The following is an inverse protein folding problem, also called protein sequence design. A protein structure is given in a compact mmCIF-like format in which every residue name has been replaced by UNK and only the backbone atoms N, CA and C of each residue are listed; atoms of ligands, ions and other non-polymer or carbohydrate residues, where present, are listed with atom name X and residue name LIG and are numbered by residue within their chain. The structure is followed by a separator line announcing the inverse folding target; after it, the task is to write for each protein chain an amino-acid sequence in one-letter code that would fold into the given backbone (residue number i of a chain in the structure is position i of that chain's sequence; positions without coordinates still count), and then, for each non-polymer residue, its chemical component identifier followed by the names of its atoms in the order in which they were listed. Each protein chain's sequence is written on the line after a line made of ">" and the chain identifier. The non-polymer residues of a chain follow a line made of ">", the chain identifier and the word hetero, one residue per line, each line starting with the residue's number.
data_IF_597173636054
#
_entry.id   IF_597173636054
#
_cell.length_a   1.000
_cell.length_b   1.000
_cell.length_c   1.000
_cell.angle_alpha   90.00
_cell.angle_beta   90.00
_cell.angle_gamma   90.00
#
_symmetry.space_group_name_H-M   'P 1'
#
loop_
_entity.id
_entity.type
_entity.pdbx_description
1 polymer ?
#
# COMPACT_ATOMS: atom_id res chain seq x y z
N UNK A 1 -4.26 17.34 5.31
CA UNK A 1 -4.75 16.57 4.20
C UNK A 1 -5.54 15.68 5.08
N UNK A 2 -6.61 15.12 4.93
CA UNK A 2 -7.51 13.77 5.14
C UNK A 2 -7.26 12.71 4.36
N UNK A 3 -6.28 11.79 4.01
CA UNK A 3 -5.43 11.15 3.08
C UNK A 3 -6.41 9.91 2.93
N UNK A 4 -7.57 9.61 4.63
CA UNK A 4 -8.43 8.37 3.97
C UNK A 4 -9.44 8.74 3.69
N UNK A 5 -10.00 10.27 3.63
CA UNK A 5 -11.49 11.04 2.50
C UNK A 5 -10.91 10.60 0.94
N UNK A 6 -9.95 11.08 1.02
CA UNK A 6 -9.32 11.21 -0.59
C UNK A 6 -9.08 9.62 -1.44
N UNK A 7 -8.70 8.94 -0.54
CA UNK A 7 -8.87 7.38 -0.49
C UNK A 7 -9.91 6.76 -0.64
N UNK A 8 -11.43 7.15 -0.26
CA UNK A 8 -12.32 6.35 -0.37
C UNK A 8 -13.26 7.01 -1.37
N UNK A 9 -13.21 8.68 -2.11
CA UNK A 9 -13.16 9.18 -3.24
C UNK A 9 -13.04 8.58 -3.95
N UNK A 10 -11.92 8.38 -3.87
CA UNK A 10 -10.73 7.53 -5.29
C UNK A 10 -12.00 6.42 -5.72
N UNK A 11 -12.11 5.34 -4.85
CA UNK A 11 -12.46 4.50 -4.53
C UNK A 11 -13.40 4.06 -5.32
N UNK A 12 -13.94 2.38 -5.25
CA UNK A 12 -15.35 1.48 -5.85
C UNK A 12 -16.42 2.17 -5.27
N UNK A 13 -16.45 2.49 -4.28
CA UNK A 13 -17.42 3.03 -3.07
C UNK A 13 -18.22 4.22 -3.19
N UNK A 14 -16.54 5.35 -3.09
CA UNK A 14 -16.93 6.97 -3.17
C UNK A 14 -17.55 6.95 -4.73
N UNK A 15 -16.86 6.48 -5.80
CA UNK A 15 -17.67 6.43 -7.04
C UNK A 15 -18.77 6.05 -7.16
N UNK A 16 -19.42 5.20 -6.41
CA UNK A 16 -20.62 4.74 -6.43
C UNK A 16 -21.59 5.78 -5.21
N UNK A 17 -21.03 6.69 -4.58
CA UNK A 17 -21.50 7.86 -3.99
C UNK A 17 -22.11 7.19 -2.28
N UNK A 18 -20.93 6.08 -1.76
CA UNK A 18 -21.08 5.61 -0.37
C UNK A 18 -20.31 7.00 0.50
N UNK A 19 -20.53 6.95 1.32
CA UNK A 19 -19.82 8.06 2.12
C UNK A 19 -19.49 7.65 3.46
N UNK A 20 -18.53 8.35 4.52
CA UNK A 20 -18.19 8.03 5.88
C UNK A 20 -18.89 7.07 6.69
N UNK A 21 -20.50 7.83 6.51
CA UNK A 21 -21.34 7.57 7.54
C UNK A 21 -22.54 6.17 6.85
N UNK A 22 -22.46 6.02 5.98
CA UNK A 22 -22.93 4.72 5.45
C UNK A 22 -22.28 3.72 6.03
N UNK A 23 -20.91 3.61 6.20
CA UNK A 23 -19.65 2.59 6.68
C UNK A 23 -19.76 2.90 8.07
N UNK A 24 -19.63 4.17 8.70
CA UNK A 24 -19.36 4.68 10.10
C UNK A 24 -20.38 4.34 11.19
N UNK A 25 -21.53 4.60 10.31
CA UNK A 25 -22.77 4.67 11.47
C UNK A 25 -24.01 3.76 10.99
N UNK A 26 -24.22 2.89 11.67
CA UNK A 26 -25.03 1.68 11.73
C UNK A 26 -26.27 2.01 11.41
N UNK A 27 -27.02 1.46 10.55
CA UNK A 27 -28.28 1.87 10.09
C UNK A 27 -29.36 0.69 10.37
N UNK A 28 -30.32 1.35 11.65
CA UNK A 28 -30.90 0.62 12.69
C UNK A 28 -32.25 1.07 12.57
N UNK A 29 -33.66 0.54 12.29
CA UNK A 29 -34.67 0.93 11.52
C UNK A 29 -34.74 2.00 10.76
N UNK A 30 -34.47 2.09 9.93
CA UNK A 30 -33.72 3.14 8.85
C UNK A 30 -33.32 4.45 9.09
N UNK A 31 -32.97 4.49 11.22
CA UNK A 31 -32.29 5.47 11.26
C UNK A 31 -30.81 5.55 11.55
N UNK A 32 -29.68 6.14 11.37
CA UNK A 32 -28.49 6.38 11.58
C UNK A 32 -28.75 6.17 12.74
N UNK A 33 -27.44 5.48 13.62
CA UNK A 33 -26.57 5.50 15.03
C UNK A 33 -25.88 6.62 14.92
N UNK A 34 -25.95 7.55 16.39
CA UNK A 34 -25.19 8.58 16.50
C UNK A 34 -23.77 8.80 16.84
N UNK A 35 -23.31 7.37 16.93
CA UNK A 35 -21.74 7.10 17.41
C UNK A 35 -21.53 6.07 16.34
N UNK A 36 -20.58 6.28 15.85
CA UNK A 36 -19.48 5.75 14.95
C UNK A 36 -19.11 4.70 15.72
N UNK A 37 -19.19 3.66 14.62
CA UNK A 37 -18.66 2.55 15.12
C UNK A 37 -17.48 1.91 13.99
N UNK A 38 -16.47 0.72 14.45
CA UNK A 38 -15.88 0.11 13.21
C UNK A 38 -16.79 -0.64 12.22
N UNK A 39 -16.85 -0.33 11.55
CA UNK A 39 -17.56 -1.15 9.95
C UNK A 39 -18.01 -2.68 10.51
N UNK A 40 -16.72 -3.27 10.86
CA UNK A 40 -16.60 -4.53 10.99
C UNK A 40 -17.85 -5.61 12.34
N UNK A 41 -17.87 -4.32 13.23
CA UNK A 41 -18.09 -4.76 14.64
C UNK A 41 -20.14 -4.71 14.68
N UNK A 42 -20.52 -3.68 13.09
CA UNK A 42 -21.68 -4.25 12.67
C UNK A 42 -21.99 -4.23 11.16
N UNK A 43 -21.09 -5.30 10.83
CA UNK A 43 -21.55 -5.65 9.83
C UNK A 43 -22.99 -5.87 8.33
N UNK A 44 -23.70 -6.47 9.68
CA UNK A 44 -25.28 -6.73 9.12
C UNK A 44 -26.09 -5.21 8.99
N UNK A 45 -26.24 -4.49 9.55
CA UNK A 45 -26.44 -2.84 9.69
C UNK A 45 -25.23 -1.34 8.85
N UNK A 46 -24.23 -2.17 8.62
CA UNK A 46 -23.54 -1.28 7.61
C UNK A 46 -23.23 -2.22 6.10
N UNK A 47 -22.53 -2.78 6.33
CA UNK A 47 -22.06 -3.67 4.60
C UNK A 47 -22.56 -4.76 4.08
N UNK A 48 -24.10 -5.26 5.02
CA UNK A 48 -24.82 -6.24 4.57
C UNK A 48 -26.28 -5.48 4.66
N UNK A 49 -26.71 -4.16 4.15
CA UNK A 49 -27.76 -3.68 3.95
C UNK A 49 -28.35 -4.29 2.04
N UNK A 50 -29.32 -4.42 2.12
CA UNK A 50 -30.12 -4.34 1.42
C UNK A 50 -29.44 -3.96 -0.06
N UNK A 51 -29.48 -2.24 -0.11
CA UNK A 51 -28.42 -1.53 -1.25
C UNK A 51 -27.17 -1.75 -1.29
N UNK A 52 -26.58 -2.19 0.00
CA UNK A 52 -24.86 -2.77 -0.52
C UNK A 52 -24.65 -4.22 -1.14
N UNK A 53 -24.47 -4.82 0.16
CA UNK A 53 -24.11 -6.13 0.13
C UNK A 53 -24.82 -7.11 0.09
N UNK A 54 -26.06 -6.68 0.79
CA UNK A 54 -27.03 -7.27 1.24
C UNK A 54 -27.83 -8.82 0.48
N UNK A 55 -28.72 -9.02 0.88
CA UNK A 55 -29.84 -10.20 -0.02
C UNK A 55 -30.59 -9.47 -1.37
N UNK A 56 -30.37 -10.01 -2.35
CA UNK A 56 -31.05 -9.09 -3.39
C UNK A 56 -29.92 -7.86 -4.38
N UNK A 57 -28.88 -7.78 -3.38
CA UNK A 57 -27.73 -6.35 -3.82
C UNK A 57 -27.27 -7.71 -5.05
N UNK A 58 -26.51 -6.98 -6.53
CA UNK A 58 -25.26 -7.85 -7.33
C UNK A 58 -23.89 -8.33 -6.95
N UNK A 59 -23.84 -7.53 -5.48
CA UNK A 59 -22.68 -8.38 -5.21
C UNK A 59 -22.93 -8.74 -3.47
N UNK A 60 -23.85 -9.67 -3.10
CA UNK A 60 -24.34 -10.30 -2.35
C UNK A 60 -23.51 -10.85 -1.34
N UNK A 61 -23.24 -10.33 0.22
CA UNK A 61 -22.50 -11.60 0.19
C UNK A 61 -23.70 -12.34 1.68
N UNK A 62 -23.30 -13.75 1.38
CA UNK A 62 -24.38 -14.70 1.99
C UNK A 62 -24.75 -14.94 2.91
N UNK A 63 -23.70 -14.37 4.11
CA UNK A 63 -23.60 -14.16 5.65
C UNK A 63 -22.75 -13.55 5.80
N UNK A 64 -22.84 -13.04 7.25
CA UNK A 64 -21.68 -12.32 8.42
C UNK A 64 -20.51 -12.85 8.44
N UNK A 65 -19.97 -14.76 8.34
CA UNK A 65 -18.68 -14.84 8.13
C UNK A 65 -18.24 -14.64 6.67
N UNK A 66 -18.95 -14.63 5.54
CA UNK A 66 -18.04 -14.45 4.00
C UNK A 66 -17.63 -12.74 4.35
N UNK A 67 -18.87 -11.90 4.60
CA UNK A 67 -18.61 -10.25 4.90
C UNK A 67 -17.46 -10.33 5.84
N UNK A 68 -17.27 -11.06 6.68
CA UNK A 68 -16.17 -10.75 7.61
C UNK A 68 -14.88 -11.02 7.14
N UNK A 69 -14.54 -11.95 6.61
CA UNK A 69 -13.71 -12.85 5.97
C UNK A 69 -13.29 -12.07 4.76
N UNK A 70 -14.20 -11.67 3.85
CA UNK A 70 -13.96 -10.65 2.96
C UNK A 70 -12.79 -8.77 3.67
N UNK A 71 -13.44 -8.51 4.68
CA UNK A 71 -13.01 -7.61 5.21
C UNK A 71 -11.78 -7.59 5.87
N UNK A 72 -11.53 -9.00 6.43
CA UNK A 72 -10.12 -9.26 6.70
C UNK A 72 -8.92 -9.68 5.76
N UNK A 73 -9.38 -10.24 4.57
CA UNK A 73 -8.66 -10.79 3.54
C UNK A 73 -8.16 -9.22 2.90
N UNK A 74 -9.22 -8.50 2.54
CA UNK A 74 -8.34 -7.02 2.21
C UNK A 74 -7.18 -6.54 2.86
N UNK A 75 -7.61 -6.70 4.58
CA UNK A 75 -6.58 -6.12 5.35
C UNK A 75 -5.46 -6.84 5.18
N UNK A 76 -5.50 -8.21 5.25
CA UNK A 76 -4.16 -9.23 4.96
C UNK A 76 -3.52 -8.73 4.23
N UNK A 77 -4.08 -8.75 2.77
CA UNK A 77 -3.57 -8.13 2.08
C UNK A 77 -2.39 -6.90 1.69
N UNK A 78 -3.08 -5.77 2.66
CA UNK A 78 -2.60 -4.78 2.67
C UNK A 78 -1.57 -5.16 3.76
N UNK A 79 -1.55 -5.44 4.42
CA UNK A 79 -0.20 -5.47 5.61
C UNK A 79 1.07 -6.64 4.63
N UNK A 80 0.31 -7.72 3.85
CA UNK A 80 1.46 -8.61 3.52
C UNK A 80 2.22 -7.33 1.84
N UNK A 81 1.21 -6.59 1.36
CA UNK A 81 2.06 -5.43 0.53
C UNK A 81 3.26 -4.52 1.11
N UNK A 82 2.47 -3.84 2.16
CA UNK A 82 2.78 -3.32 2.74
C UNK A 82 4.99 -3.22 3.48
N UNK A 83 4.65 -4.85 4.03
CA UNK A 83 5.72 -5.78 4.23
C UNK A 83 6.62 -5.33 3.29
N UNK A 84 6.31 -5.90 2.14
CA UNK A 84 6.86 -6.42 0.59
C UNK A 84 7.52 -4.78 0.46
N UNK A 85 6.76 -3.74 0.66
CA UNK A 85 7.61 -2.75 0.08
C UNK A 85 7.98 -2.08 1.14
N UNK A 86 8.09 -2.45 2.31
CA UNK A 86 9.43 -2.21 3.41
C UNK A 86 10.43 -3.05 3.40
N UNK A 87 10.40 -4.29 2.89
CA UNK A 87 11.64 -5.05 2.59
C UNK A 87 12.84 -4.53 1.55
N UNK A 88 11.80 -4.07 0.13
CA UNK A 88 12.41 -3.40 -0.16
C UNK A 88 12.64 -2.01 -0.65
N UNK A 89 12.29 -1.05 0.00
CA UNK A 89 13.10 -0.15 0.91
C UNK A 89 14.10 -0.15 1.38
N UNK A 90 14.37 -1.36 2.59
CA UNK A 90 15.31 -1.25 3.21
C UNK A 90 16.73 -1.50 2.45
N UNK A 91 16.22 -2.18 1.42
CA UNK A 91 17.67 -2.35 0.26
C UNK A 91 17.83 -1.38 -0.39
N UNK A 92 17.02 -0.29 -0.62
CA UNK A 92 17.98 1.17 -1.18
C UNK A 92 18.34 1.89 -0.46
N UNK A 93 17.68 1.98 1.29
CA UNK A 93 17.99 3.31 2.04
C UNK A 93 19.58 2.04 2.39
N UNK A 94 20.01 0.64 2.46
CA UNK A 94 21.48 0.34 2.87
C UNK A 94 22.45 0.47 1.94
N UNK A 95 21.49 1.08 0.75
CA UNK A 95 22.73 1.31 -0.52
C UNK A 95 22.80 2.44 -0.21
N UNK A 96 22.16 3.60 -0.25
CA UNK A 96 22.47 5.24 0.02
C UNK A 96 23.00 5.04 1.33
N UNK A 97 22.70 4.44 2.11
CA UNK A 97 23.91 4.82 3.46
C UNK A 97 25.50 4.21 3.15
N UNK A 98 25.56 3.31 2.72
CA UNK A 98 26.79 2.80 2.46
C UNK A 98 27.61 4.13 0.94
N UNK A 99 26.93 4.80 0.33
CA UNK A 99 27.28 5.51 -0.65
C UNK A 99 27.63 6.79 0.42
N UNK A 100 26.72 6.80 0.77
CA UNK A 100 26.91 8.10 1.98
C UNK A 100 28.60 8.13 2.73
N UNK A 101 28.41 6.85 3.69
CA UNK A 101 29.79 6.50 4.46
C UNK A 101 31.50 5.99 3.27
N UNK A 102 30.60 6.49 2.00
CA UNK A 102 31.91 6.58 1.18
C UNK A 102 32.38 4.90 0.98
N UNK A 103 31.61 4.06 1.09
CA UNK A 103 32.30 2.50 0.91
C UNK A 103 31.83 1.76 -0.06
N UNK A 104 30.83 2.41 -1.13
CA UNK A 104 30.45 2.68 -2.16
C UNK A 104 30.41 3.62 -2.80
N UNK A 105 30.43 3.49 -4.05
CA UNK A 105 30.24 4.16 -5.21
C UNK A 105 28.76 3.77 -6.41
N UNK A 106 28.37 4.77 -6.32
CA UNK A 106 27.09 4.12 -7.41
C UNK A 106 27.30 5.55 -8.47
N UNK A 107 27.23 4.81 -9.83
CA UNK A 107 26.99 6.76 -10.70
C UNK A 107 25.68 7.30 -10.69
N UNK A 108 26.10 8.76 -10.60
CA UNK A 108 24.76 9.36 -10.72
C UNK A 108 23.49 8.74 -11.45
N UNK A 109 23.62 9.02 -12.11
CA UNK A 109 21.72 8.10 -13.07
C UNK A 109 21.37 7.21 -12.06
N UNK A 110 22.28 6.29 -11.91
CA UNK A 110 21.28 5.23 -10.94
C UNK A 110 21.19 5.75 -9.38
N UNK A 111 22.51 6.57 -9.12
CA UNK A 111 21.95 7.17 -7.42
C UNK A 111 20.58 7.86 -7.44
N UNK A 112 20.14 8.63 -8.44
CA UNK A 112 19.37 9.39 -8.64
C UNK A 112 18.38 9.16 -8.91
N UNK A 113 18.60 7.89 -9.34
CA UNK A 113 16.90 6.80 -9.53
C UNK A 113 16.62 6.21 -8.04
N UNK A 114 17.78 5.77 -7.72
CA UNK A 114 17.53 5.24 -6.16
C UNK A 114 17.11 6.29 -4.95
N UNK A 115 17.58 6.93 -5.02
CA UNK A 115 17.04 8.15 -4.08
C UNK A 115 15.65 8.50 -4.24
N UNK A 116 15.13 8.85 -5.94
CA UNK A 116 13.86 8.97 -6.27
C UNK A 116 12.96 7.99 -5.91
N UNK A 117 12.92 6.98 -6.35
CA UNK A 117 12.26 5.75 -6.09
C UNK A 117 11.80 5.70 -3.93
N UNK A 118 13.45 5.97 -3.62
CA UNK A 118 13.07 6.17 -2.15
C UNK A 118 12.19 6.94 -1.67
N UNK A 119 12.33 8.37 -2.01
CA UNK A 119 11.81 9.03 -2.04
C UNK A 119 10.18 9.21 -2.04
N UNK A 120 9.63 8.43 -3.62
CA UNK A 120 8.57 8.23 -3.58
C UNK A 120 7.93 7.03 -3.21
N UNK A 121 8.90 6.07 -2.00
CA UNK A 121 8.17 5.03 -1.06
C UNK A 121 7.22 5.73 0.10
N UNK A 122 8.66 6.70 0.46
CA UNK A 122 8.25 7.72 1.74
C UNK A 122 7.00 8.15 1.91
N UNK A 123 6.72 8.68 0.68
CA UNK A 123 5.82 9.41 0.24
C UNK A 123 4.13 8.95 0.14
N UNK A 124 4.66 7.43 -0.55
CA UNK A 124 3.46 6.10 -0.50
C UNK A 124 2.98 6.17 0.27
N UNK A 125 4.03 5.58 1.52
CA UNK A 125 4.04 4.75 3.06
C UNK A 125 2.93 5.97 3.74
N UNK A 126 3.03 7.22 3.90
CA UNK A 126 2.86 8.23 4.38
C UNK A 126 1.35 8.27 4.30
N UNK A 127 1.12 8.43 3.14
CA UNK A 127 -0.01 8.55 2.43
C UNK A 127 -0.97 7.57 2.68
N UNK A 128 -0.58 6.06 2.96
CA UNK A 128 -1.39 5.07 3.29
C UNK A 128 -1.54 4.76 4.52
N UNK A 129 -0.02 4.59 5.45
CA UNK A 129 -0.24 4.60 7.07
C UNK A 129 -1.60 5.51 7.51
N UNK A 130 -1.74 7.00 7.00
CA UNK A 130 -3.05 7.83 7.67
C UNK A 130 -4.45 7.11 7.21
N UNK A 131 -4.43 6.31 6.43
CA UNK A 131 -5.81 5.41 6.54
C UNK A 131 -5.45 3.89 7.35
N UNK A 132 -6.28 4.48 8.54
CA UNK A 132 -6.30 3.29 9.54
C UNK A 132 -7.08 2.03 9.28
N UNK A 133 -8.24 2.46 8.25
CA UNK A 133 -8.92 0.99 7.08
C UNK A 133 -7.99 0.07 7.03
N UNK A 134 -6.44 0.05 6.86
CA UNK A 134 -6.07 -0.92 6.27
C UNK A 134 -5.95 -1.16 5.15
N UNK A 135 -6.47 -0.14 4.33
CA UNK A 135 -6.48 -0.45 2.86
C UNK A 135 -7.99 -0.90 2.34
N UNK A 136 -8.94 -1.00 3.38
CA UNK A 136 -10.18 -0.79 3.24
C UNK A 136 -11.06 -0.03 2.44
N UNK A 137 -10.64 1.23 2.86
CA UNK A 137 -11.12 2.55 1.99
C UNK A 137 -11.29 2.35 0.19
N UNK A 138 -9.78 1.89 -0.26
CA UNK A 138 -9.19 2.13 -1.41
C UNK A 138 -8.77 1.25 -1.94
N UNK A 139 -9.11 -0.99 -1.71
CA UNK A 139 -8.30 -2.23 -2.06
C UNK A 139 -7.64 -2.32 -3.40
N UNK A 140 -8.45 -1.70 -4.23
CA UNK A 140 -7.79 -1.54 -5.65
C UNK A 140 -6.67 -1.05 -6.06
N UNK A 141 -7.01 0.65 -5.64
CA UNK A 141 -5.80 1.77 -5.49
C UNK A 141 -4.84 1.71 -4.60
N UNK A 142 -4.68 0.86 -3.59
CA UNK A 142 -3.47 0.66 -2.48
C UNK A 142 -2.68 -0.60 -3.64
N UNK A 143 -3.06 -1.26 -3.80
CA UNK A 143 -2.75 -2.93 -4.06
C UNK A 143 -2.05 -2.46 -5.76
N UNK A 144 -2.59 -1.68 -6.72
CA UNK A 144 -1.89 -1.29 -7.53
C UNK A 144 -1.06 -0.44 -7.32
N UNK A 145 -1.19 0.18 -6.38
CA UNK A 145 0.44 1.47 -6.27
C UNK A 145 1.32 0.96 -5.51
N UNK A 146 0.64 -0.02 -4.32
CA UNK A 146 1.97 -1.00 -4.01
C UNK A 146 2.63 -1.81 -5.13
N UNK A 147 2.19 -2.14 -6.19
CA UNK A 147 2.78 -3.45 -6.94
C UNK A 147 3.73 -2.45 -7.40
N UNK A 148 3.11 -1.20 -8.09
CA UNK A 148 4.12 -0.43 -8.93
C UNK A 148 5.31 0.10 -8.16
N UNK A 149 4.99 0.41 -6.84
CA UNK A 149 6.51 1.07 -5.91
C UNK A 149 7.35 -0.02 -5.67
N UNK A 150 6.91 -1.68 -5.51
CA UNK A 150 7.53 -2.73 -5.53
C UNK A 150 8.11 -3.04 -6.03
N UNK A 151 7.84 -2.96 -7.35
CA UNK A 151 8.55 -2.90 -9.09
C UNK A 151 9.38 -1.91 -9.08
N UNK A 152 9.15 -0.77 -9.15
CA UNK A 152 9.96 0.57 -9.11
C UNK A 152 11.68 0.09 -8.32
N UNK A 153 11.20 -0.29 -7.08
CA UNK A 153 12.36 -0.59 -6.06
C UNK A 153 12.97 -1.92 -6.77
N UNK A 154 12.90 -2.82 -6.85
CA UNK A 154 13.21 -3.85 -7.64
C UNK A 154 14.32 -3.38 -8.73
N UNK A 155 13.43 -3.14 -9.76
CA UNK A 155 14.02 -2.20 -11.05
C UNK A 155 15.92 -1.92 -10.42
N UNK A 156 15.38 0.15 -9.39
CA UNK A 156 16.21 0.30 -9.56
C UNK A 156 17.43 -0.67 -8.02
N UNK A 157 17.36 -1.31 -7.54
CA UNK A 157 17.80 -1.62 -6.54
C UNK A 157 18.60 -2.93 -7.59
N UNK A 158 18.44 -3.33 -8.49
CA UNK A 158 19.06 -4.48 -9.27
C UNK A 158 20.11 -3.71 -10.19
N UNK A 159 19.82 -2.52 -10.79
CA UNK A 159 20.78 -2.16 -11.74
C UNK A 159 21.69 -1.06 -10.67
N UNK A 160 21.37 -0.92 -9.42
CA UNK A 160 22.29 -0.20 -8.82
C UNK A 160 23.44 -1.71 -8.53
N UNK A 161 22.76 -2.66 -8.14
CA UNK A 161 23.65 -3.95 -7.53
C UNK A 161 24.46 -4.25 -8.53
N UNK A 162 24.17 -4.63 -10.28
CA UNK A 162 24.41 -4.63 -11.44
C UNK A 162 25.93 -3.63 -11.61
N UNK A 163 26.17 -2.45 -11.22
CA UNK A 163 26.93 -1.49 -11.27
C UNK A 163 27.69 -2.02 -10.30
N UNK A 164 27.36 -1.57 -9.48
CA UNK A 164 28.52 -2.54 -8.21
C UNK A 164 29.17 -3.69 -8.47
N UNK A 165 28.57 -4.62 -8.69
CA UNK A 165 29.66 -5.62 -9.61
C UNK A 165 30.45 -5.48 -10.68
N UNK A 166 30.20 -4.63 -11.66
CA UNK A 166 30.86 -4.52 -12.42
C UNK A 166 32.21 -4.19 -12.23
N UNK A 167 31.81 -2.50 -11.22
CA UNK A 167 33.12 -1.75 -10.30
C UNK A 167 33.92 -2.46 -9.84
N UNK A 168 33.19 -3.45 -8.79
CA UNK A 168 34.43 -4.39 -8.06
C UNK A 168 35.44 -5.48 -9.36
N UNK A 169 34.38 -5.86 -9.87
CA UNK A 169 35.16 -6.68 -11.12
C UNK A 169 36.14 -5.76 -12.32
N UNK A 170 36.13 -4.72 -12.09
CA UNK A 170 37.08 -3.92 -12.81
C UNK A 170 38.48 -4.08 -11.83
N UNK A 171 38.51 -3.36 -10.81
CA UNK A 171 39.20 -3.36 -9.18
C UNK A 171 39.82 -4.27 -9.56
N UNK A 172 39.62 -5.50 -9.48
CA UNK A 172 40.20 -7.09 -9.21
C UNK A 172 40.70 -6.89 -10.21
N UNK A 173 40.57 -6.94 -11.48
CA UNK A 173 41.52 -7.15 -12.61
C UNK A 173 42.85 -5.94 -12.61
N UNK A 174 42.40 -4.96 -12.50
CA UNK A 174 43.50 -3.66 -12.23
C UNK A 174 44.98 -3.80 -11.13
N UNK A 175 44.45 -5.18 -9.62
CA UNK A 175 45.30 -5.12 -9.36
C UNK A 175 46.36 -6.71 -9.17
N UNK A 176 45.76 -7.59 -10.00
CA UNK A 176 45.77 -8.75 -10.69
C UNK A 176 47.12 -9.02 -11.60
N UNK A 177 47.34 -7.48 -12.28
CA UNK A 177 48.19 -7.33 -13.54
C UNK A 177 49.75 -6.55 -13.06
N UNK A 178 49.48 -6.32 -11.60
CA UNK A 178 51.30 -5.84 -11.81
C UNK A 178 51.35 -7.08 -10.48
#
# INVERSE_FOLDING_TARGET
>A
NHAHVEILISSKHGKAGVTCTDCHFAKIDNRFEHQPSLPKEKVQNTCMRSECHGPGSKDNWTDYGQALYTIEAIQQEYRIRTQKMEMEAKVAQKLLNRVKEGEIEIPEPQLKNLKNAYEKHLATRDFYLTDYSQGFHDPEGFNRTASQVVWEFRKVNSDAQKVMKKLNSAAVKTTSGK
#
